data_IF_838366596902
#
_entry.id   IF_838366596902
#
_cell.length_a   1.000
_cell.length_b   1.000
_cell.length_c   1.000
_cell.angle_alpha   90.00
_cell.angle_beta   90.00
_cell.angle_gamma   90.00
#
_symmetry.space_group_name_H-M   'P 1'
#
loop_
_entity.id
_entity.type
_entity.pdbx_description
1 polymer ?
#
# COMPACT_ATOMS: atom_id res chain seq x y z
N UNK A 1 21.34 -19.49 -3.08
CA UNK A 1 20.39 -18.89 -3.75
C UNK A 1 20.08 -17.60 -3.34
N UNK A 2 20.00 -16.18 -4.14
CA UNK A 2 19.09 -15.40 -4.33
C UNK A 2 18.27 -14.98 -3.05
N UNK A 3 17.96 -14.68 -2.14
CA UNK A 3 16.33 -14.46 -1.75
C UNK A 3 16.13 -12.87 -2.01
N UNK A 4 15.34 -13.23 -3.25
CA UNK A 4 14.80 -11.95 -3.93
C UNK A 4 13.59 -11.60 -2.96
N UNK A 5 14.28 -10.30 -1.98
CA UNK A 5 13.64 -9.58 -0.96
C UNK A 5 12.51 -8.86 -1.76
N UNK A 6 10.97 -9.34 -2.29
CA UNK A 6 10.13 -9.27 -2.73
C UNK A 6 10.23 -7.61 -1.91
N UNK A 7 9.45 -6.72 -2.15
CA UNK A 7 9.36 -5.09 -1.87
C UNK A 7 8.30 -5.17 -0.92
N UNK A 8 8.44 -3.87 0.43
CA UNK A 8 7.33 -4.31 1.21
C UNK A 8 7.01 -2.71 1.05
N UNK A 9 5.98 -2.58 1.53
CA UNK A 9 5.39 -1.16 1.43
C UNK A 9 4.37 -0.53 3.03
N UNK A 10 5.30 0.61 3.68
CA UNK A 10 4.56 0.86 4.69
C UNK A 10 3.18 2.06 4.14
N UNK A 11 2.73 2.66 5.10
CA UNK A 11 1.97 3.76 4.58
C UNK A 11 2.13 5.06 3.55
N UNK A 12 3.54 5.09 4.20
CA UNK A 12 4.61 6.38 3.85
C UNK A 12 5.27 5.94 2.05
N UNK A 13 5.28 5.03 1.84
CA UNK A 13 5.60 4.67 0.84
C UNK A 13 4.33 4.35 -0.37
N UNK A 14 3.23 4.03 -0.11
CA UNK A 14 2.37 3.92 -0.56
C UNK A 14 1.64 5.42 -0.93
N UNK A 15 1.86 6.32 0.16
CA UNK A 15 1.73 7.68 0.19
C UNK A 15 2.44 8.07 -1.22
N UNK A 16 3.89 7.91 -1.32
CA UNK A 16 4.92 8.43 -2.35
C UNK A 16 4.10 7.70 -3.64
N UNK A 17 4.15 6.47 -3.63
CA UNK A 17 3.76 5.84 -4.97
C UNK A 17 2.63 6.46 -5.46
N UNK A 18 1.37 6.56 -4.63
CA UNK A 18 0.04 7.47 -5.35
C UNK A 18 0.53 9.24 -5.25
N UNK A 19 1.23 9.48 -5.21
CA UNK A 19 1.09 11.00 -5.16
C UNK A 19 0.02 11.15 -4.13
N UNK A 20 -0.48 10.54 -3.08
CA UNK A 20 -1.28 11.25 -2.00
C UNK A 20 -0.93 11.66 -0.57
N UNK A 21 -1.14 12.30 0.42
CA UNK A 21 -0.95 12.19 2.13
C UNK A 21 -0.89 10.61 2.61
N UNK A 22 -0.39 10.63 3.61
CA UNK A 22 -0.45 9.84 4.60
C UNK A 22 -1.92 9.51 5.20
N UNK A 23 -2.44 10.38 5.50
CA UNK A 23 -3.76 10.60 5.81
C UNK A 23 -4.97 10.10 4.94
N UNK A 24 -4.74 10.23 3.69
CA UNK A 24 -5.47 9.70 2.63
C UNK A 24 -5.29 8.89 2.78
N UNK A 25 -4.63 7.66 2.64
CA UNK A 25 -3.84 6.66 3.07
C UNK A 25 -4.82 5.58 4.02
N UNK A 26 -4.49 6.47 5.30
CA UNK A 26 -5.03 5.73 6.28
C UNK A 26 -6.58 5.90 6.13
N UNK A 27 -7.14 6.95 5.54
CA UNK A 27 -8.90 6.81 4.77
C UNK A 27 -9.07 5.86 4.44
N UNK A 28 -8.21 5.56 3.04
CA UNK A 28 -8.71 4.32 2.29
C UNK A 28 -8.54 2.82 3.25
N UNK A 29 -7.67 2.60 4.07
CA UNK A 29 -7.58 1.86 4.86
C UNK A 29 -8.13 1.10 5.52
N UNK A 30 -9.63 2.65 5.99
CA UNK A 30 -10.22 2.41 7.04
C UNK A 30 -11.73 1.98 5.94
N UNK A 31 -11.97 2.50 4.79
CA UNK A 31 -12.98 2.92 4.24
C UNK A 31 -13.17 1.97 3.04
N UNK A 32 -11.99 1.72 1.88
CA UNK A 32 -12.43 0.66 1.16
C UNK A 32 -12.27 -0.94 1.48
N UNK A 33 -13.19 -1.39 1.36
CA UNK A 33 -13.29 -2.92 2.44
C UNK A 33 -12.38 -3.45 1.15
N UNK A 34 -12.22 -3.46 0.07
CA UNK A 34 -10.97 -4.13 -0.84
C UNK A 34 -9.35 -3.33 0.05
N UNK A 35 -9.22 -2.87 0.76
CA UNK A 35 -7.91 -2.11 1.03
C UNK A 35 -6.99 -3.73 1.72
N UNK A 36 -5.76 -3.69 1.60
CA UNK A 36 -4.65 -4.58 1.38
C UNK A 36 -4.75 -4.62 3.22
N UNK A 37 -5.19 -6.11 3.20
CA UNK A 37 -4.42 -5.90 4.94
C UNK A 37 -2.91 -6.09 5.03
N UNK A 38 -3.01 -5.85 6.43
CA UNK A 38 -1.26 -5.65 6.60
C UNK A 38 -0.62 -6.89 6.93
N UNK A 39 0.24 -7.27 6.37
CA UNK A 39 1.11 -8.50 6.21
C UNK A 39 1.92 -8.80 7.56
N UNK A 40 2.09 -7.42 8.48
CA UNK A 40 2.82 -7.53 9.15
C UNK A 40 2.54 -6.09 10.22
N UNK A 41 3.00 -5.61 11.29
CA UNK A 41 3.61 -3.85 12.04
C UNK A 41 4.64 -4.02 12.47
N UNK A 42 5.43 -3.06 12.35
CA UNK A 42 6.62 -2.94 12.84
C UNK A 42 6.67 -1.51 13.72
N UNK A 43 7.93 -1.09 14.28
CA UNK A 43 7.47 -0.17 15.04
C UNK A 43 6.62 0.18 16.44
N UNK A 44 6.61 -1.18 17.12
CA UNK A 44 6.08 -1.74 18.16
C UNK A 44 4.75 -1.86 18.13
N UNK A 45 4.10 -2.51 16.66
CA UNK A 45 2.87 -2.42 15.95
C UNK A 45 1.85 -1.26 15.98
N UNK A 46 2.91 -0.05 15.68
CA UNK A 46 2.22 0.84 15.28
C UNK A 46 2.00 1.27 13.57
N UNK A 47 3.39 0.57 12.74
CA UNK A 47 3.31 0.96 11.67
C UNK A 47 2.94 -0.43 10.80
N UNK A 48 1.77 -0.52 9.89
CA UNK A 48 1.39 -1.62 9.06
C UNK A 48 2.46 -1.46 7.82
N UNK A 49 2.90 -2.67 7.36
CA UNK A 49 3.58 -3.12 6.18
C UNK A 49 2.52 -4.11 5.31
N UNK A 50 2.45 -3.87 3.95
CA UNK A 50 1.96 -4.94 3.13
C UNK A 50 3.31 -5.35 1.90
N UNK A 51 2.91 -6.49 1.51
CA UNK A 51 3.65 -6.73 0.26
C UNK A 51 3.30 -6.59 -0.87
N UNK A 52 4.08 -6.14 -2.13
CA UNK A 52 3.86 -5.69 -3.31
C UNK A 52 2.66 -6.24 -4.18
N UNK A 53 2.32 -7.95 -3.58
CA UNK A 53 1.10 -8.21 -4.34
C UNK A 53 0.35 -8.01 -4.22
N UNK A 54 -0.30 -7.64 -2.86
CA UNK A 54 -1.33 -6.97 -1.96
C UNK A 54 -1.48 -5.75 -2.63
N UNK A 55 -0.77 -4.86 -2.66
CA UNK A 55 -0.49 -3.74 -3.50
C UNK A 55 -1.28 -3.32 -4.91
N UNK A 56 -0.35 -4.19 -5.47
CA UNK A 56 -0.76 -4.42 -7.19
C UNK A 56 -1.82 -4.97 -7.13
N UNK A 57 -2.82 -5.95 -6.35
CA UNK A 57 -4.48 -6.30 -6.87
C UNK A 57 -4.73 -5.12 -6.31
N UNK A 58 -4.50 -4.44 -4.79
CA UNK A 58 -5.58 -3.44 -4.88
C UNK A 58 -5.77 -2.07 -6.07
N UNK A 59 -3.92 -1.82 -6.76
CA UNK A 59 -4.12 -0.93 -7.61
C UNK A 59 -4.91 -0.98 -9.01
N UNK A 60 -5.10 -2.80 -9.11
CA UNK A 60 -5.33 -2.88 -10.42
C UNK A 60 -6.84 -3.08 -10.35
N UNK A 61 -7.57 -3.63 -9.18
CA UNK A 61 -9.13 -3.04 -8.87
C UNK A 61 -9.70 -1.99 -8.72
N UNK A 62 -8.60 -1.25 -8.40
CA UNK A 62 -9.30 0.36 -8.24
C UNK A 62 -8.92 1.22 -9.75
N UNK A 63 -7.93 0.68 -10.45
CA UNK A 63 -7.43 1.64 -11.65
C UNK A 63 -6.87 2.87 -11.09
N UNK A 64 -5.73 3.19 -9.61
CA UNK A 64 -5.25 3.88 -8.91
C UNK A 64 -4.33 4.35 -10.25
N UNK A 65 -3.81 3.46 -10.99
CA UNK A 65 -2.69 4.14 -11.72
C UNK A 65 -2.98 4.44 -13.41
N UNK A 66 -4.11 4.26 -13.80
CA UNK A 66 -4.78 5.01 -15.23
C UNK A 66 -5.20 6.43 -14.78
N UNK A 67 -5.68 6.92 -13.56
CA UNK A 67 -5.78 8.70 -13.01
C UNK A 67 -5.04 9.36 -13.38
N UNK A 68 -4.02 9.23 -13.46
CA UNK A 68 -3.26 10.68 -13.56
C UNK A 68 -2.04 10.54 -14.66
N UNK A 69 -2.52 10.14 -15.51
CA UNK A 69 -1.77 10.50 -17.03
C UNK A 69 -2.41 11.58 -17.86
N UNK A 70 -3.11 12.99 -17.26
CA UNK A 70 -3.54 14.11 -18.06
C UNK A 70 -2.92 15.14 -17.53
#
# INVERSE_FOLDING_TARGET
MKLISLPIFSNADLARRWNVTSKVVHAWSKRHEDFPTPSTYVDNGKTPIYTLQDILDYEEGRKLLERYGE
#
